data_IF_375915143487
#
_entry.id   IF_375915143487
#
_cell.length_a   1.000
_cell.length_b   1.000
_cell.length_c   1.000
_cell.angle_alpha   90.00
_cell.angle_beta   90.00
_cell.angle_gamma   90.00
#
_symmetry.space_group_name_H-M   'P 1'
#
loop_
_entity.id
_entity.type
_entity.pdbx_description
1 polymer ?
#
# COMPACT_ATOMS: atom_id res chain seq x y z
N UNK A 1 20.10 -44.24 2.25
CA UNK A 1 20.57 -43.81 0.84
C UNK A 1 20.70 -42.70 1.46
N UNK A 2 22.35 -41.84 1.24
CA UNK A 2 22.73 -40.32 0.70
C UNK A 2 22.51 -39.54 -0.27
N UNK A 3 22.18 -38.71 -0.52
CA UNK A 3 22.07 -37.54 -1.34
C UNK A 3 23.17 -36.76 -1.17
N UNK A 4 24.20 -36.41 -1.74
CA UNK A 4 24.93 -34.96 -2.00
C UNK A 4 24.58 -34.46 -2.60
N UNK A 5 24.23 -33.42 -2.77
CA UNK A 5 24.04 -31.94 -3.94
C UNK A 5 25.50 -31.08 -3.85
N UNK A 6 26.20 -31.52 -4.73
CA UNK A 6 27.18 -30.57 -5.19
C UNK A 6 26.85 -28.77 -5.47
N UNK A 7 27.63 -27.95 -4.88
CA UNK A 7 27.58 -26.69 -5.11
C UNK A 7 27.67 -26.48 -6.61
N UNK A 8 26.86 -25.41 -7.22
CA UNK A 8 27.41 -25.10 -8.71
C UNK A 8 27.06 -23.45 -7.89
N UNK A 9 28.75 -23.14 -8.22
CA UNK A 9 28.84 -21.67 -8.02
C UNK A 9 29.16 -20.70 -9.56
N UNK A 10 27.92 -20.03 -9.88
CA UNK A 10 28.27 -19.16 -10.88
C UNK A 10 28.60 -17.58 -10.29
N UNK A 11 30.20 -17.31 -10.74
CA UNK A 11 30.00 -16.03 -10.72
C UNK A 11 30.12 -15.39 -11.95
N UNK A 12 29.02 -14.48 -12.28
CA UNK A 12 29.57 -14.10 -13.21
C UNK A 12 29.61 -12.55 -13.13
N UNK A 13 30.56 -12.23 -13.26
CA UNK A 13 31.36 -10.77 -13.67
C UNK A 13 30.06 -9.75 -15.24
N UNK A 14 30.49 -8.88 -14.81
CA UNK A 14 29.67 -8.74 -16.20
C UNK A 14 29.79 -6.85 -15.93
N UNK A 15 30.82 -5.92 -15.93
CA UNK A 15 30.94 -4.51 -16.55
C UNK A 15 29.75 -4.02 -16.96
N UNK A 16 30.91 -2.50 -16.48
CA UNK A 16 30.53 -1.26 -16.59
C UNK A 16 30.44 -0.87 -17.88
N UNK A 17 29.24 -0.20 -18.35
CA UNK A 17 29.08 1.03 -19.33
C UNK A 17 28.62 2.04 -18.80
N UNK A 18 29.32 2.83 -18.33
CA UNK A 18 29.31 4.56 -18.38
C UNK A 18 28.90 4.57 -19.60
N UNK A 19 27.04 5.59 -19.81
CA UNK A 19 27.23 6.01 -20.69
C UNK A 19 27.01 7.58 -20.31
N UNK A 20 28.21 8.30 -20.50
CA UNK A 20 28.03 9.76 -20.46
C UNK A 20 27.21 10.36 -21.90
N UNK A 21 25.69 10.64 -21.26
CA UNK A 21 25.12 11.47 -22.31
C UNK A 21 24.47 13.24 -21.71
N UNK A 22 25.14 13.71 -22.38
CA UNK A 22 25.40 15.45 -22.55
C UNK A 22 24.29 16.19 -21.78
N UNK A 23 24.01 17.49 -21.03
CA UNK A 23 22.98 17.62 -20.60
C UNK A 23 22.17 18.63 -21.68
N UNK A 24 21.14 18.69 -22.17
CA UNK A 24 20.90 19.69 -23.28
C UNK A 24 20.55 21.41 -22.24
N UNK A 25 21.18 22.19 -23.05
CA UNK A 25 21.21 24.00 -22.61
C UNK A 25 19.88 24.43 -22.03
N UNK A 26 20.32 24.82 -20.85
CA UNK A 26 18.95 25.63 -20.24
C UNK A 26 18.47 26.74 -20.79
N UNK A 27 17.06 27.01 -21.76
CA UNK A 27 16.91 28.12 -22.41
C UNK A 27 15.72 28.42 -21.59
N UNK A 28 16.30 29.91 -21.03
CA UNK A 28 15.32 30.74 -20.52
C UNK A 28 14.43 30.89 -21.08
N UNK A 29 13.08 30.74 -20.61
CA UNK A 29 11.96 31.21 -21.22
C UNK A 29 11.16 32.21 -20.45
N UNK A 30 10.79 33.04 -21.50
CA UNK A 30 10.26 34.48 -21.44
C UNK A 30 8.96 34.68 -20.24
N UNK A 31 9.13 35.69 -19.41
CA UNK A 31 8.29 35.99 -18.55
C UNK A 31 6.73 36.22 -18.82
N UNK A 32 5.84 35.93 -18.91
CA UNK A 32 4.54 36.40 -19.50
C UNK A 32 3.91 37.39 -18.70
N UNK A 33 3.82 38.31 -19.02
CA UNK A 33 2.81 39.38 -18.87
C UNK A 33 2.22 39.56 -18.35
N UNK A 34 1.79 40.89 -17.00
CA UNK A 34 0.40 40.81 -16.79
C UNK A 34 -0.78 41.37 -17.83
N UNK A 35 -1.82 40.60 -18.02
CA UNK A 35 -3.22 41.09 -18.10
C UNK A 35 -4.01 40.41 -17.27
N UNK A 36 -4.26 41.78 -16.13
CA UNK A 36 -5.39 42.01 -15.03
C UNK A 36 -6.53 42.66 -16.60
N UNK A 37 -7.82 42.08 -15.88
CA UNK A 37 -8.87 42.55 -16.14
C UNK A 37 -9.76 41.61 -17.24
N UNK A 38 -10.23 40.57 -16.61
CA UNK A 38 -12.04 40.34 -16.92
C UNK A 38 -12.84 39.86 -15.64
N UNK A 39 -13.03 40.71 -14.91
CA UNK A 39 -13.97 40.90 -14.33
C UNK A 39 -15.02 40.44 -14.73
N UNK A 40 -16.27 39.46 -13.78
CA UNK A 40 -17.68 39.48 -13.69
C UNK A 40 -18.19 38.48 -14.56
N UNK A 41 -19.59 38.13 -13.95
CA UNK A 41 -20.91 37.22 -13.99
C UNK A 41 -20.27 35.67 -14.17
N UNK A 42 -20.67 35.45 -12.76
CA UNK A 42 -21.01 33.50 -13.12
C UNK A 42 -22.20 33.67 -11.67
N UNK A 43 -23.40 34.32 -11.92
CA UNK A 43 -24.25 34.43 -11.28
C UNK A 43 -24.97 32.86 -11.43
N UNK A 44 -25.33 32.32 -10.63
CA UNK A 44 -26.43 31.32 -10.11
C UNK A 44 -26.15 30.25 -11.44
N UNK A 45 -25.60 28.79 -10.60
CA UNK A 45 -26.18 27.46 -10.54
C UNK A 45 -26.29 27.05 -9.54
N UNK A 46 -27.74 27.32 -8.90
CA UNK A 46 -28.12 26.45 -7.90
C UNK A 46 -28.82 24.88 -8.81
N UNK A 47 -27.62 23.98 -8.87
CA UNK A 47 -27.70 22.49 -8.97
C UNK A 47 -26.61 21.91 -8.63
N UNK A 48 -26.21 21.99 -7.84
CA UNK A 48 -25.64 20.98 -6.44
C UNK A 48 -26.18 19.86 -6.31
N UNK A 49 -26.04 19.12 -7.09
CA UNK A 49 -26.38 17.31 -7.26
C UNK A 49 -26.13 16.97 -5.74
N UNK A 50 -27.13 16.52 -5.38
CA UNK A 50 -26.49 15.63 -4.29
C UNK A 50 -26.19 14.22 -4.42
N UNK A 51 -24.38 14.94 -4.30
CA UNK A 51 -23.07 13.66 -4.51
C UNK A 51 -23.47 12.78 -3.13
N UNK A 52 -24.70 12.12 -3.34
CA UNK A 52 -24.36 11.28 -1.65
C UNK A 52 -23.74 10.05 -2.14
N UNK A 53 -22.32 10.00 -1.98
CA UNK A 53 -21.75 9.73 -0.99
C UNK A 53 -20.56 9.94 -0.73
N UNK A 54 -20.69 10.86 0.48
CA UNK A 54 -19.46 11.32 1.26
C UNK A 54 -18.92 9.91 2.13
N UNK A 55 -18.57 8.96 1.63
CA UNK A 55 -17.95 8.08 1.74
C UNK A 55 -16.90 8.30 3.28
N UNK A 56 -18.05 7.98 3.97
CA UNK A 56 -17.00 7.98 5.48
C UNK A 56 -15.45 8.05 5.62
N UNK A 57 -14.63 8.19 6.15
CA UNK A 57 -13.36 7.86 6.57
C UNK A 57 -13.68 6.38 6.90
N UNK A 58 -12.74 5.29 6.49
CA UNK A 58 -12.72 4.19 7.04
C UNK A 58 -12.04 4.21 7.99
N UNK A 59 -12.45 4.42 8.77
CA UNK A 59 -12.33 4.32 10.69
C UNK A 59 -13.16 2.99 11.05
N UNK A 60 -12.45 2.16 10.66
CA UNK A 60 -12.70 0.42 10.93
C UNK A 60 -12.18 -0.09 12.06
N UNK A 61 -12.27 -0.21 12.72
CA UNK A 61 -12.36 -1.30 14.48
C UNK A 61 -12.24 -2.97 13.99
N UNK A 62 -11.18 -3.20 14.74
CA UNK A 62 -11.28 -4.82 14.86
C UNK A 62 -12.04 -5.37 13.43
N UNK A 63 -11.33 -5.35 12.27
CA UNK A 63 -11.91 -5.77 10.79
C UNK A 63 -10.77 -6.61 10.63
N UNK A 64 -11.44 -7.14 9.67
CA UNK A 64 -10.27 -8.74 8.97
C UNK A 64 -10.08 -7.88 6.95
N UNK A 65 -8.71 -8.08 6.91
CA UNK A 65 -8.54 -7.93 5.70
C UNK A 65 -8.22 -9.25 5.01
N UNK A 66 -9.29 -9.45 3.95
CA UNK A 66 -9.49 -11.21 3.19
C UNK A 66 -9.29 -10.22 2.26
N UNK A 67 -8.16 -10.97 1.24
CA UNK A 67 -7.51 -10.52 -0.16
C UNK A 67 -8.93 -11.41 -1.08
N UNK A 68 -9.24 -10.55 -1.98
CA UNK A 68 -10.34 -11.15 -2.99
C UNK A 68 -9.56 -12.42 -3.84
N UNK A 69 -8.85 -12.16 -4.24
CA UNK A 69 -8.28 -12.84 -5.72
C UNK A 69 -7.70 -14.76 -4.75
N UNK A 70 -7.44 -14.46 -3.37
CA UNK A 70 -6.73 -15.57 -3.05
C UNK A 70 -7.53 -16.43 -1.36
N UNK A 71 -8.80 -15.69 -1.32
CA UNK A 71 -9.46 -15.58 -0.36
C UNK A 71 -9.31 -15.62 1.02
N UNK A 72 -7.63 -15.76 1.35
CA UNK A 72 -6.81 -15.39 2.56
C UNK A 72 -6.93 -14.34 3.25
N UNK A 73 -6.27 -14.38 4.33
CA UNK A 73 -6.69 -13.08 5.55
C UNK A 73 -5.58 -12.98 5.91
N UNK A 74 -5.13 -11.20 5.57
CA UNK A 74 -3.91 -10.37 5.98
C UNK A 74 -3.69 -11.23 8.07
N UNK A 75 -2.92 -11.48 8.36
CA UNK A 75 -2.71 -12.22 9.63
C UNK A 75 -1.11 -11.77 10.14
N UNK A 76 -1.04 -11.57 10.90
CA UNK A 76 0.20 -11.43 12.28
C UNK A 76 0.86 -13.24 12.80
N UNK A 77 2.09 -13.11 12.53
CA UNK A 77 2.70 -14.43 13.26
C UNK A 77 3.13 -14.22 14.25
N UNK A 78 2.71 -14.30 15.47
CA UNK A 78 2.79 -14.68 16.69
C UNK A 78 3.53 -13.04 17.29
N UNK A 79 5.03 -13.76 17.84
CA UNK A 79 5.86 -12.72 18.27
C UNK A 79 6.87 -12.10 16.70
N UNK A 80 6.75 -12.62 16.14
CA UNK A 80 7.51 -12.31 14.62
C UNK A 80 6.91 -11.06 14.09
N UNK A 81 7.65 -10.04 13.58
CA UNK A 81 7.53 -8.81 12.91
C UNK A 81 6.80 -8.84 11.83
N UNK A 82 6.26 -10.09 11.26
CA UNK A 82 5.84 -10.34 9.95
C UNK A 82 4.46 -10.51 9.60
N UNK A 83 4.05 -9.70 8.72
CA UNK A 83 2.51 -10.60 8.61
C UNK A 83 2.83 -11.12 7.43
N UNK A 84 1.56 -12.33 7.33
CA UNK A 84 1.59 -13.10 6.30
C UNK A 84 0.13 -13.63 6.06
N UNK A 85 -0.39 -14.54 4.90
CA UNK A 85 -1.51 -14.71 4.42
C UNK A 85 -1.93 -16.22 5.45
N UNK A 86 -3.05 -16.03 5.51
CA UNK A 86 -3.52 -17.30 6.05
C UNK A 86 -5.26 -17.31 6.34
N UNK A 87 -5.30 -18.77 6.56
CA UNK A 87 -6.98 -18.76 6.31
C UNK A 87 -7.81 -17.96 7.30
N UNK A 88 -8.79 -17.47 6.73
CA UNK A 88 -9.48 -16.00 7.53
C UNK A 88 -10.30 -16.63 8.58
N UNK A 89 -9.55 -16.44 10.01
CA UNK A 89 -10.43 -16.62 11.40
C UNK A 89 -11.23 -15.22 11.93
N UNK A 90 -11.61 -15.80 13.13
CA UNK A 90 -11.79 -14.39 13.85
C UNK A 90 -10.98 -14.16 15.17
N UNK A 91 -9.93 -15.08 15.01
CA UNK A 91 -8.72 -15.04 16.38
C UNK A 91 -8.17 -13.34 15.90
N UNK A 92 -7.57 -12.79 17.14
CA UNK A 92 -6.77 -11.86 17.31
C UNK A 92 -5.49 -11.10 16.26
N UNK A 93 -4.81 -12.17 15.85
CA UNK A 93 -3.95 -12.45 14.81
C UNK A 93 -4.82 -12.01 13.43
N UNK A 94 -5.75 -11.84 13.17
CA UNK A 94 -6.77 -11.35 11.59
C UNK A 94 -7.24 -10.02 12.34
N UNK A 95 -7.01 -9.42 13.11
CA UNK A 95 -7.94 -7.79 13.60
C UNK A 95 -6.95 -7.18 13.89
N UNK A 96 -7.44 -5.55 12.57
CA UNK A 96 -6.58 -4.80 12.19
C UNK A 96 -7.84 -3.65 12.39
N UNK A 97 -7.09 -2.44 13.36
CA UNK A 97 -7.81 -1.17 12.88
C UNK A 97 -7.42 -0.49 11.85
N UNK A 98 -8.30 -0.27 11.51
CA UNK A 98 -7.67 1.05 10.08
C UNK A 98 -8.33 2.47 10.63
N UNK A 99 -7.16 3.36 10.43
CA UNK A 99 -7.30 4.51 11.25
C UNK A 99 -7.32 5.52 10.17
N UNK A 100 -8.07 6.15 9.31
CA UNK A 100 -7.78 7.69 8.73
C UNK A 100 -6.52 8.87 9.19
N UNK A 101 -5.88 9.38 8.96
CA UNK A 101 -5.13 10.20 9.00
C UNK A 101 -5.78 11.42 8.02
N UNK A 102 -5.10 12.60 8.68
CA UNK A 102 -5.14 13.71 7.24
C UNK A 102 -4.88 13.14 6.00
N UNK A 103 -4.92 13.86 5.06
CA UNK A 103 -4.87 13.80 3.34
C UNK A 103 -5.25 12.86 2.89
N UNK A 104 -6.55 11.50 3.79
CA UNK A 104 -6.87 10.63 3.27
C UNK A 104 -5.72 9.11 3.09
N UNK A 105 -4.90 9.48 3.61
CA UNK A 105 -3.69 8.61 4.01
C UNK A 105 -4.35 7.87 5.58
N UNK A 106 -4.00 6.52 5.74
CA UNK A 106 -4.36 5.20 6.83
C UNK A 106 -3.16 4.85 7.46
N UNK A 107 -3.26 4.01 8.94
CA UNK A 107 -2.79 3.37 9.33
C UNK A 107 -2.88 1.97 9.78
N UNK A 108 -2.62 0.99 9.38
CA UNK A 108 -3.44 -0.38 9.32
C UNK A 108 -2.77 -1.24 10.80
N UNK A 109 -3.29 -1.39 11.82
CA UNK A 109 -2.84 -1.31 13.10
C UNK A 109 -3.25 -2.78 13.43
N UNK A 110 -2.51 -3.75 14.17
CA UNK A 110 -2.45 -4.84 14.73
C UNK A 110 -3.45 -4.84 16.09
N UNK A 111 -4.73 -5.75 16.27
CA UNK A 111 -5.22 -5.60 17.47
C UNK A 111 -4.63 -7.58 18.19
N UNK A 112 -3.39 -7.42 17.41
CA UNK A 112 -2.67 -9.11 18.24
C UNK A 112 -2.35 -8.39 19.22
N UNK A 113 -2.48 -9.25 20.60
CA UNK A 113 -1.94 -8.99 22.13
C UNK A 113 -0.63 -8.70 21.57
N UNK A 114 0.20 -9.71 21.17
CA UNK A 114 2.09 -10.18 20.82
C UNK A 114 2.18 -8.73 20.32
N UNK A 115 1.53 -7.86 18.98
CA UNK A 115 1.90 -6.87 18.04
C UNK A 115 0.79 -5.67 18.67
N UNK A 116 0.45 -5.48 19.93
CA UNK A 116 -0.44 -4.52 20.25
C UNK A 116 0.30 -3.30 19.82
N UNK A 117 -0.46 -2.42 19.35
CA UNK A 117 -0.33 -0.90 18.59
C UNK A 117 0.93 -0.72 17.56
N UNK A 118 1.16 -1.89 17.20
CA UNK A 118 2.29 -1.53 15.88
C UNK A 118 1.34 -1.57 14.58
N UNK A 119 1.91 -1.33 13.33
CA UNK A 119 1.23 -1.28 12.28
C UNK A 119 2.16 -1.66 11.02
N UNK A 120 1.30 -2.18 10.29
CA UNK A 120 1.29 -2.42 8.91
C UNK A 120 2.45 -1.99 8.06
N UNK A 121 3.46 -1.93 7.95
CA UNK A 121 4.59 -1.15 7.10
C UNK A 121 4.74 -2.43 6.33
N UNK A 122 6.23 -1.43 4.99
CA UNK A 122 7.56 -2.59 4.23
C UNK A 122 8.52 -2.16 4.62
N UNK A 123 10.07 -2.69 4.64
CA UNK A 123 11.30 -2.16 5.03
C UNK A 123 11.64 -1.55 4.01
N UNK A 124 12.56 -0.37 4.87
CA UNK A 124 13.53 0.34 4.41
C UNK A 124 12.88 1.10 2.94
N UNK A 125 11.44 1.87 3.67
CA UNK A 125 11.06 3.14 2.17
C UNK A 125 10.87 2.64 1.06
N UNK A 126 11.23 1.36 0.58
CA UNK A 126 11.40 0.58 -0.87
C UNK A 126 10.26 0.71 -1.72
N UNK A 127 10.61 1.35 -2.80
CA UNK A 127 9.44 1.39 -3.80
C UNK A 127 9.56 0.08 -4.81
N UNK A 128 10.32 -1.29 -3.84
CA UNK A 128 10.83 -2.15 -5.03
C UNK A 128 9.41 -3.10 -4.77
N UNK A 129 8.95 -3.56 -5.89
CA UNK A 129 8.17 -4.61 -5.97
C UNK A 129 8.85 -6.40 -5.00
N UNK A 130 7.89 -6.85 -4.45
CA UNK A 130 8.05 -8.35 -3.95
C UNK A 130 8.46 -7.34 -2.12
N UNK A 131 9.05 -6.39 -2.23
CA UNK A 131 9.06 -6.32 -0.76
C UNK A 131 7.90 -6.61 0.25
N UNK A 132 8.91 -6.93 1.24
CA UNK A 132 7.90 -7.89 2.35
C UNK A 132 7.34 -6.47 3.00
N UNK A 133 5.78 -6.84 3.73
CA UNK A 133 4.85 -5.90 4.83
C UNK A 133 5.67 -6.95 5.95
N UNK A 134 5.54 -5.89 7.21
CA UNK A 134 6.05 -6.60 8.67
C UNK A 134 5.16 -4.91 9.30
N UNK A 135 5.68 -5.49 10.67
CA UNK A 135 4.91 -5.15 12.03
C UNK A 135 6.35 -3.93 12.54
N UNK A 136 5.96 -2.74 12.17
CA UNK A 136 6.56 -1.71 12.82
C UNK A 136 5.81 -0.43 13.87
N UNK A 137 6.41 0.20 14.86
CA UNK A 137 6.05 0.95 15.69
C UNK A 137 5.11 2.13 14.41
N UNK A 138 3.52 2.23 14.91
CA UNK A 138 3.09 3.40 13.87
C UNK A 138 3.12 4.59 13.69
N UNK A 139 4.53 5.58 14.29
CA UNK A 139 4.49 6.92 14.46
C UNK A 139 6.32 6.94 13.70
N UNK A 140 6.49 5.24 12.91
CA UNK A 140 8.64 5.52 12.51
C UNK A 140 8.51 6.68 11.37
N UNK A 141 9.59 7.08 11.22
CA UNK A 141 9.90 7.32 9.69
C UNK A 141 9.86 5.75 8.58
N UNK A 142 8.87 6.13 7.86
CA UNK A 142 8.67 4.65 6.92
C UNK A 142 7.11 3.60 7.92
N UNK A 143 6.97 4.25 8.96
CA UNK A 143 5.72 3.34 8.75
C UNK A 143 4.32 3.86 8.06
N UNK A 144 4.50 2.83 7.21
CA UNK A 144 4.13 3.05 6.12
C UNK A 144 2.21 3.72 6.17
N UNK A 145 1.95 4.61 5.44
CA UNK A 145 0.76 5.24 5.63
C UNK A 145 -0.24 4.63 4.52
N UNK A 146 -1.26 4.26 4.36
CA UNK A 146 -1.78 3.50 2.88
C UNK A 146 -2.62 4.59 2.65
N UNK A 147 -2.61 4.52 1.05
CA UNK A 147 -4.13 5.03 0.45
C UNK A 147 -4.94 3.64 0.33
N UNK A 148 -6.61 3.84 0.47
CA UNK A 148 -7.06 3.22 0.38
C UNK A 148 -7.74 3.37 -0.26
N UNK A 149 -7.96 2.79 -1.83
CA UNK A 149 -9.22 3.44 -2.62
C UNK A 149 -10.22 2.65 -2.98
N UNK A 150 -11.24 3.21 -2.73
CA UNK A 150 -12.57 1.99 -3.18
C UNK A 150 -12.49 1.70 -4.61
N UNK A 151 -12.91 0.54 -5.03
CA UNK A 151 -13.17 -0.28 -6.42
C UNK A 151 -14.21 -0.39 -6.52
N UNK A 152 -15.13 -1.53 -5.39
CA UNK A 152 -16.71 -1.48 -5.66
C UNK A 152 -16.84 -1.27 -3.90
N UNK A 153 -18.64 -1.61 -3.65
CA UNK A 153 -19.01 -2.31 -2.57
C UNK A 153 -17.87 -2.82 -1.23
N UNK A 154 -17.57 -2.13 -0.20
CA UNK A 154 -16.50 -2.87 0.69
C UNK A 154 -15.50 -3.47 -0.27
N UNK A 155 -14.85 -3.34 -1.32
CA UNK A 155 -13.76 -3.98 -1.99
C UNK A 155 -12.32 -2.59 -2.24
N UNK A 156 -10.87 -2.91 -1.86
CA UNK A 156 -10.38 -1.72 -2.00
C UNK A 156 -9.15 -2.29 -2.83
N UNK A 157 -8.27 -1.26 -2.99
CA UNK A 157 -7.06 -1.31 -3.30
C UNK A 157 -6.42 -0.90 -2.11
N UNK A 158 -5.01 -1.52 -1.06
CA UNK A 158 -4.33 -1.06 -0.34
C UNK A 158 -2.73 -0.47 -0.69
N UNK A 159 -3.02 0.27 -1.24
CA UNK A 159 -1.68 1.37 -2.00
C UNK A 159 -0.66 1.59 -0.78
N UNK A 160 0.68 1.77 -1.33
CA UNK A 160 1.78 2.01 0.04
C UNK A 160 1.34 3.51 -0.13
N UNK A 161 2.08 4.86 0.82
CA UNK A 161 2.67 5.88 0.20
C UNK A 161 2.75 6.20 -0.99
N UNK A 162 3.46 5.55 -1.82
CA UNK A 162 3.56 5.50 -3.08
C UNK A 162 2.76 4.86 -4.03
N UNK A 163 1.91 5.86 -4.43
CA UNK A 163 0.96 5.41 -5.11
C UNK A 163 1.12 3.82 -6.56
N UNK A 164 2.83 3.64 -6.60
CA UNK A 164 2.59 2.67 -7.59
C UNK A 164 2.87 1.11 -7.12
N UNK A 165 2.68 0.88 -5.41
CA UNK A 165 2.89 -0.67 -4.85
C UNK A 165 1.78 -0.47 -4.27
N UNK A 166 0.76 -1.70 -4.29
CA UNK A 166 -0.30 -2.17 -3.66
C UNK A 166 0.14 -3.29 -2.81
N UNK A 167 -0.73 -3.50 -1.52
CA UNK A 167 -0.45 -5.07 -1.04
C UNK A 167 -0.86 -6.07 -1.77
N UNK A 168 -0.21 -7.18 -2.08
CA UNK A 168 -1.01 -7.95 -3.13
C UNK A 168 -1.00 -9.32 -2.54
N UNK A 169 -2.19 -10.38 -2.30
CA UNK A 169 -2.32 -11.44 -1.58
C UNK A 169 -1.39 -12.87 -2.25
N UNK A 170 -0.68 -13.86 -1.82
CA UNK A 170 -0.27 -14.50 -1.71
C UNK A 170 -0.80 -15.89 -1.40
N UNK A 171 0.05 -16.92 -1.24
CA UNK A 171 -0.22 -18.31 -0.86
C UNK A 171 -0.37 -18.37 0.32
N UNK A 172 -0.96 -19.29 0.98
CA UNK A 172 -0.80 -19.69 2.73
C UNK A 172 0.13 -19.68 3.33
N UNK A 173 0.36 -19.34 4.40
CA UNK A 173 1.91 -18.97 5.13
C UNK A 173 3.22 -18.05 4.45
N UNK A 174 2.95 -17.88 3.25
CA UNK A 174 4.34 -16.82 2.95
C UNK A 174 3.67 -15.12 3.35
N UNK A 175 5.06 -14.43 3.65
CA UNK A 175 4.74 -13.04 4.20
C UNK A 175 4.13 -12.29 3.50
N UNK A 176 3.56 -11.34 3.64
CA UNK A 176 2.76 -10.15 2.88
C UNK A 176 3.62 -9.25 1.94
N UNK A 177 3.14 -9.04 0.83
CA UNK A 177 4.14 -8.48 0.10
C UNK A 177 3.39 -7.15 -0.69
N UNK A 178 4.09 -5.95 -1.25
CA UNK A 178 3.56 -5.10 -1.95
C UNK A 178 4.12 -5.43 -3.24
N UNK A 179 3.18 -4.94 -4.74
CA UNK A 179 3.94 -5.22 -6.29
C UNK A 179 2.93 -3.94 -6.69
N UNK A 180 3.67 -3.68 -7.75
CA UNK A 180 3.32 -2.77 -9.20
C UNK A 180 1.85 -2.94 -9.01
N UNK A 181 1.04 -1.58 -8.61
CA UNK A 181 -0.36 -1.87 -9.12
C UNK A 181 -0.87 -2.04 -10.48
N UNK A 182 -1.73 -3.02 -10.84
CA UNK A 182 -1.94 -3.53 -11.82
C UNK A 182 -1.90 -4.96 -12.05
N UNK A 183 -2.18 -6.08 -10.74
CA UNK A 183 -1.56 -7.25 -10.77
C UNK A 183 -3.26 -8.08 -10.64
N UNK A 184 -4.14 -7.30 -10.94
CA UNK A 184 -5.65 -8.00 -10.88
C UNK A 184 -6.27 -7.87 -9.77
N UNK A 185 -7.37 -9.14 -9.34
CA UNK A 185 -7.78 -9.20 -8.31
C UNK A 185 -7.00 -9.71 -6.77
N UNK A 186 -5.59 -9.83 -6.91
CA UNK A 186 -4.91 -10.10 -5.75
C UNK A 186 -4.35 -9.04 -5.11
N UNK A 187 -5.00 -8.00 -5.78
CA UNK A 187 -4.44 -6.75 -5.01
C UNK A 187 -6.31 -5.81 -4.58
N UNK A 188 -7.09 -6.48 -4.91
CA UNK A 188 -8.28 -5.91 -4.44
C UNK A 188 -8.56 -6.71 -3.01
N UNK A 189 -8.32 -6.17 -1.77
CA UNK A 189 -9.21 -6.76 -0.37
C UNK A 189 -10.87 -6.36 -0.02
N UNK A 190 -10.64 -7.39 0.59
CA UNK A 190 -12.65 -6.59 1.25
C UNK A 190 -12.14 -6.51 2.76
N UNK A 191 -12.84 -5.58 3.70
CA UNK A 191 -12.80 -5.91 5.12
C UNK A 191 -13.85 -6.58 5.58
N UNK A 192 -13.50 -7.18 6.54
CA UNK A 192 -14.88 -8.23 6.96
C UNK A 192 -15.06 -8.15 8.52
N UNK A 193 -16.36 -7.92 9.10
CA UNK A 193 -16.02 -7.43 10.53
C UNK A 193 -15.74 -8.67 11.22
#
# INVERSE_FOLDING_TARGET
MKKDWTRALFVAAASAAALLFGAPALAEAPEPEEDAEALLALEDAEDSDEIAETGQPLNAFNRRLRNVGTGLCLSTSGSEPIARYTNCSVAPTHRWDIIQLANGLHIIRSRNPQQLGRCLTVAGETIRPGSIAFMGPCGAPGARRWRMATAAPRRMYIANHSPLLCLHGGAAGTPARVQLVGAGVNQLWQDLP
#
